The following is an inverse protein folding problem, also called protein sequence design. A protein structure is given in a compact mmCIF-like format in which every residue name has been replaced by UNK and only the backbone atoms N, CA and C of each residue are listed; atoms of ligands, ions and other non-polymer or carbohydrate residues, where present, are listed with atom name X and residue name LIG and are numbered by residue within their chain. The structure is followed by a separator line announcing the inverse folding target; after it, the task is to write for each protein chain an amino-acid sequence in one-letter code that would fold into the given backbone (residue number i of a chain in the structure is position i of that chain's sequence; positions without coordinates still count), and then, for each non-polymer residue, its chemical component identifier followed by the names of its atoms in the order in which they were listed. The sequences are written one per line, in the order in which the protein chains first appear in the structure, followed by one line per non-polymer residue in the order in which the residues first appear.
data_IF_970190247044
#
_entry.id   IF_970190247044
#
_cell.length_a   1.000
_cell.length_b   1.000
_cell.length_c   1.000
_cell.angle_alpha   90.00
_cell.angle_beta   90.00
_cell.angle_gamma   90.00
#
_symmetry.space_group_name_H-M   'P 1'
#
loop_
_entity.id
_entity.type
_entity.pdbx_description
1 polymer ?
#
# COMPACT_ATOMS: atom_id res chain seq x y z
N UNK A 1 -1.24 5.61 2.94
CA UNK A 1 -1.33 6.09 1.77
C UNK A 1 -2.94 5.18 0.79
N UNK A 2 -3.23 5.90 0.27
CA UNK A 2 -4.66 5.44 -0.41
C UNK A 2 -4.26 4.05 -1.18
N UNK A 3 -5.73 3.87 -1.73
CA UNK A 3 -5.97 2.88 -2.89
C UNK A 3 -5.54 3.60 -4.55
N UNK A 4 -4.85 2.79 -5.39
CA UNK A 4 -4.39 3.26 -6.85
C UNK A 4 -4.54 2.57 -7.56
N UNK A 5 -3.78 2.57 -8.65
CA UNK A 5 -3.86 2.00 -9.95
C UNK A 5 -2.49 1.90 -10.07
N UNK A 6 -2.39 0.66 -10.78
CA UNK A 6 -1.07 0.01 -11.10
C UNK A 6 -1.17 -0.44 -12.36
N UNK A 7 -0.89 0.51 -13.57
CA UNK A 7 -1.05 0.29 -15.06
C UNK A 7 0.26 -0.21 -15.56
N UNK A 8 0.36 -1.51 -16.68
CA UNK A 8 1.20 -2.05 -17.03
C UNK A 8 1.19 -2.05 -18.21
N UNK A 9 2.29 -1.47 -19.23
CA UNK A 9 1.82 -1.60 -20.85
C UNK A 9 2.70 -2.68 -21.18
N UNK A 10 2.28 -3.38 -21.73
CA UNK A 10 2.72 -4.87 -22.67
C UNK A 10 2.94 -4.85 -23.60
N UNK A 11 4.05 -5.54 -23.85
CA UNK A 11 4.18 -6.07 -25.14
C UNK A 11 3.58 -7.19 -25.73
N UNK A 12 3.24 -6.79 -27.54
CA UNK A 12 1.84 -8.04 -28.05
C UNK A 12 2.35 -9.30 -28.17
N UNK A 13 3.59 -9.38 -28.22
CA UNK A 13 4.32 -10.87 -28.26
C UNK A 13 4.06 -11.68 -27.19
N UNK A 14 3.65 -11.41 -25.91
CA UNK A 14 2.99 -12.52 -24.58
C UNK A 14 2.47 -12.64 -24.59
N UNK A 15 2.06 -13.37 -25.48
CA UNK A 15 0.61 -14.82 -25.46
C UNK A 15 1.01 -16.14 -25.37
N UNK A 16 2.23 -16.49 -24.43
CA UNK A 16 2.34 -17.79 -24.35
C UNK A 16 1.37 -18.62 -23.14
N UNK A 17 0.92 -19.11 -23.64
CA UNK A 17 0.05 -20.39 -22.72
C UNK A 17 1.06 -21.31 -21.99
N UNK A 18 1.16 -20.82 -20.31
CA UNK A 18 2.24 -21.04 -19.60
C UNK A 18 1.02 -22.47 -18.90
N UNK A 19 0.77 -23.87 -19.02
CA UNK A 19 0.92 -24.50 -18.08
C UNK A 19 1.12 -24.53 -17.02
N UNK A 20 1.40 -23.76 -15.89
CA UNK A 20 2.27 -24.07 -14.56
C UNK A 20 1.08 -25.31 -14.18
N UNK A 21 1.41 -26.40 -13.73
CA UNK A 21 1.69 -27.80 -13.59
C UNK A 21 1.84 -28.20 -11.95
N UNK A 22 2.22 -27.02 -11.43
CA UNK A 22 2.68 -26.68 -9.58
C UNK A 22 2.11 -25.68 -9.55
N UNK A 23 1.33 -25.79 -7.31
CA UNK A 23 1.16 -24.72 -7.11
C UNK A 23 2.26 -23.45 -6.82
N UNK A 24 2.25 -22.42 -7.34
CA UNK A 24 3.63 -21.48 -6.96
C UNK A 24 4.16 -21.30 -5.56
N UNK A 25 5.05 -21.52 -5.65
CA UNK A 25 6.02 -21.28 -4.08
C UNK A 25 5.41 -19.70 -3.81
N UNK A 26 5.41 -19.40 -2.35
CA UNK A 26 5.26 -18.43 -1.38
C UNK A 26 6.14 -17.90 -0.65
N UNK A 27 6.10 -16.59 -0.50
CA UNK A 27 6.95 -15.65 -0.05
C UNK A 27 6.39 -14.49 0.82
N UNK A 28 5.39 -15.41 1.88
CA UNK A 28 4.76 -13.84 2.86
C UNK A 28 6.17 -13.67 3.98
N UNK A 29 5.64 -12.61 3.86
CA UNK A 29 6.82 -11.97 5.30
C UNK A 29 5.72 -10.96 5.59
N UNK A 30 5.92 -10.63 7.21
CA UNK A 30 5.94 -9.34 7.25
C UNK A 30 7.04 -8.82 8.33
N UNK A 31 7.14 -7.55 8.82
CA UNK A 31 8.40 -7.33 8.87
C UNK A 31 8.40 -6.76 10.50
N UNK A 32 9.02 -7.23 11.38
CA UNK A 32 8.81 -6.96 13.04
C UNK A 32 10.54 -6.30 12.43
N UNK A 33 10.01 -4.79 13.13
CA UNK A 33 11.31 -4.25 13.35
C UNK A 33 11.68 -4.45 15.14
N UNK A 34 12.47 -4.90 15.08
CA UNK A 34 13.47 -4.89 16.20
C UNK A 34 14.73 -3.35 16.13
N UNK A 35 14.23 -2.56 15.98
CA UNK A 35 14.51 -1.30 15.73
C UNK A 35 15.46 -0.49 16.17
N UNK A 36 16.15 -0.47 17.59
CA UNK A 36 17.48 -0.68 18.23
C UNK A 36 17.87 -1.12 19.56
N UNK A 37 18.69 -1.57 19.85
CA UNK A 37 19.13 -1.80 21.36
C UNK A 37 19.49 -0.75 22.33
N UNK A 38 19.88 -0.13 21.45
CA UNK A 38 20.54 1.19 22.95
C UNK A 38 19.81 2.08 23.15
N UNK A 39 18.32 2.61 22.56
CA UNK A 39 18.06 3.82 22.83
C UNK A 39 16.57 2.91 22.10
N UNK A 40 15.41 3.83 22.58
CA UNK A 40 13.55 3.23 22.63
C UNK A 40 13.39 3.90 21.23
N UNK A 41 13.96 5.24 20.70
CA UNK A 41 13.19 5.73 19.52
C UNK A 41 14.00 6.50 18.67
N UNK A 42 14.06 6.36 17.45
CA UNK A 42 15.06 7.24 16.64
C UNK A 42 14.24 8.13 15.45
N UNK A 43 14.88 8.78 14.72
CA UNK A 43 14.61 9.50 13.50
C UNK A 43 13.99 8.82 12.25
N UNK A 44 13.95 7.39 12.68
CA UNK A 44 13.52 6.55 11.19
C UNK A 44 12.00 5.98 11.12
N UNK A 45 11.43 6.04 10.02
CA UNK A 45 9.96 6.00 9.41
C UNK A 45 9.45 4.77 10.70
N UNK A 46 9.85 3.86 11.17
CA UNK A 46 9.56 2.77 12.29
C UNK A 46 9.12 3.76 14.01
N UNK A 47 9.90 4.73 14.11
CA UNK A 47 9.48 5.47 15.06
C UNK A 47 8.66 6.62 15.13
N UNK A 48 8.16 6.66 13.68
CA UNK A 48 7.31 7.49 12.91
C UNK A 48 8.07 8.85 13.14
N UNK A 49 9.51 9.06 12.86
CA UNK A 49 10.49 9.86 12.89
C UNK A 49 10.32 10.70 13.19
N UNK A 50 10.35 10.23 14.97
CA UNK A 50 10.78 10.72 16.02
C UNK A 50 11.93 12.08 16.28
N UNK A 51 11.77 13.40 16.09
CA UNK A 51 12.80 14.30 15.97
C UNK A 51 12.96 14.90 16.84
N UNK A 52 12.34 14.45 18.21
CA UNK A 52 12.49 15.64 19.26
C UNK A 52 12.00 17.00 19.52
N UNK A 53 12.00 17.50 20.44
CA UNK A 53 11.04 18.35 20.96
C UNK A 53 12.00 19.76 19.76
N UNK A 54 13.28 19.74 19.42
CA UNK A 54 13.81 20.38 18.09
C UNK A 54 13.14 20.75 17.06
N UNK A 55 12.17 19.83 16.52
CA UNK A 55 11.61 20.11 15.55
C UNK A 55 9.90 20.00 16.18
N UNK A 56 9.81 20.28 17.48
CA UNK A 56 8.15 21.14 17.60
C UNK A 56 8.10 22.53 16.82
N UNK A 57 7.32 22.19 15.41
CA UNK A 57 6.58 23.32 14.62
C UNK A 57 5.82 24.16 14.63
N UNK A 58 5.06 23.98 16.38
CA UNK A 58 4.33 24.59 16.24
C UNK A 58 3.59 24.63 17.52
N UNK A 59 3.77 25.93 18.53
CA UNK A 59 3.21 25.71 19.79
C UNK A 59 1.89 24.86 20.00
N UNK A 60 0.73 25.19 19.23
CA UNK A 60 0.04 23.61 19.22
C UNK A 60 0.61 22.23 19.41
N UNK A 61 1.41 22.15 18.59
CA UNK A 61 2.16 20.97 18.78
C UNK A 61 2.64 20.25 20.51
N UNK A 62 3.33 21.23 20.68
CA UNK A 62 3.73 21.52 22.00
C UNK A 62 2.45 21.25 23.15
N UNK A 63 1.62 22.34 23.17
CA UNK A 63 0.38 22.08 23.89
C UNK A 63 0.18 20.30 23.94
N UNK A 64 -0.09 19.80 22.88
CA UNK A 64 -0.61 18.99 22.59
C UNK A 64 -0.13 18.31 23.67
N UNK A 65 1.21 17.92 23.25
CA UNK A 65 2.02 16.84 24.23
C UNK A 65 2.41 17.06 25.71
N UNK A 66 2.32 18.27 26.43
CA UNK A 66 1.66 18.70 27.76
C UNK A 66 0.70 18.04 28.09
N UNK A 67 -0.23 18.37 27.28
CA UNK A 67 -1.71 17.87 27.34
C UNK A 67 -2.09 16.56 27.40
N UNK A 68 -1.58 15.91 26.90
CA UNK A 68 -2.12 14.51 26.78
C UNK A 68 -0.45 13.35 27.73
N UNK A 69 0.06 14.16 28.40
CA UNK A 69 1.19 13.76 29.05
C UNK A 69 1.00 12.84 29.90
N UNK A 70 1.42 11.68 29.67
CA UNK A 70 1.29 10.24 30.67
C UNK A 70 -0.17 9.34 30.44
N UNK A 71 -1.01 10.41 29.39
CA UNK A 71 -2.72 9.17 28.83
C UNK A 71 -1.55 8.42 27.79
N UNK A 72 -1.91 7.32 27.41
CA UNK A 72 -1.73 6.05 26.54
C UNK A 72 -2.98 5.22 25.83
N UNK A 73 -3.51 4.94 25.09
CA UNK A 73 -4.46 4.24 24.75
C UNK A 73 -4.56 2.69 25.65
N UNK A 74 -5.62 2.14 26.00
CA UNK A 74 -5.84 0.97 26.63
C UNK A 74 -6.83 -0.14 26.46
N UNK A 75 -6.79 -0.79 26.26
CA UNK A 75 -7.70 -2.31 25.91
C UNK A 75 -7.20 -3.21 27.38
N UNK A 76 -8.11 -3.74 27.90
CA UNK A 76 -8.17 -4.88 28.60
C UNK A 76 -7.01 -4.66 29.85
N UNK A 77 -6.29 -3.54 30.24
CA UNK A 77 -5.49 -3.26 31.15
C UNK A 77 -3.97 -3.19 30.85
N UNK A 78 -4.18 -3.49 28.87
CA UNK A 78 -2.77 -3.70 28.31
C UNK A 78 -2.56 -2.14 27.48
N UNK A 79 -1.67 -1.58 27.38
CA UNK A 79 -0.80 -0.37 26.31
C UNK A 79 -1.53 -0.92 24.91
N UNK A 80 -2.33 -0.10 24.13
CA UNK A 80 -2.86 -0.52 22.82
C UNK A 80 -1.21 -0.42 21.79
N UNK A 81 -1.06 -1.45 20.98
CA UNK A 81 -0.60 -0.95 19.70
C UNK A 81 -1.42 0.08 18.79
N UNK A 82 -0.96 1.52 19.00
CA UNK A 82 -1.22 2.40 18.09
C UNK A 82 -0.82 2.62 16.96
N UNK A 83 -1.47 2.00 15.98
CA UNK A 83 -0.92 1.91 14.91
C UNK A 83 -1.90 3.21 14.21
N UNK A 84 -1.28 4.02 12.94
CA UNK A 84 -2.21 4.86 12.10
C UNK A 84 -1.72 4.50 10.92
N UNK A 85 -2.28 5.77 10.23
CA UNK A 85 -1.89 5.99 9.03
C UNK A 85 -2.09 7.33 8.38
N UNK A 86 -1.25 7.79 7.20
CA UNK A 86 -1.71 8.93 6.54
C UNK A 86 -2.92 9.23 5.73
N UNK A 87 -3.36 8.40 5.52
CA UNK A 87 -4.77 7.88 4.69
C UNK A 87 -4.92 6.87 4.50
N UNK A 88 -6.27 6.36 4.56
CA UNK A 88 -6.68 4.89 4.60
C UNK A 88 -6.74 4.83 3.39
N UNK A 89 -7.16 5.62 3.01
CA UNK A 89 -8.38 5.34 1.62
C UNK A 89 -10.02 5.28 1.68
N UNK A 90 -10.04 5.93 2.40
CA UNK A 90 -11.63 5.29 3.13
C UNK A 90 -12.39 4.38 3.69
N UNK A 91 -10.99 3.49 4.57
CA UNK A 91 -11.32 2.17 4.95
C UNK A 91 -10.57 1.53 5.56
N UNK A 92 -10.46 1.39 6.77
CA UNK A 92 -9.07 0.61 8.12
C UNK A 92 -9.19 -0.46 8.07
N UNK A 93 -7.81 -1.11 7.38
CA UNK A 93 -7.24 -2.59 7.41
C UNK A 93 -6.89 -3.19 9.06
N UNK A 94 -7.75 -4.07 8.93
CA UNK A 94 -6.80 -5.17 10.38
C UNK A 94 -5.35 -5.63 10.55
N UNK A 95 -4.71 -5.24 11.39
CA UNK A 95 -3.45 -5.50 11.65
C UNK A 95 -3.09 -6.78 11.15
N UNK A 96 -3.47 -7.78 11.23
CA UNK A 96 -3.49 -9.10 10.92
C UNK A 96 -3.05 -9.30 9.48
N UNK A 97 -3.68 -8.63 8.60
CA UNK A 97 -3.54 -8.37 6.89
C UNK A 97 -2.19 -7.88 6.15
N UNK A 98 -1.68 -6.77 7.26
CA UNK A 98 -0.26 -6.53 7.13
C UNK A 98 1.11 -6.96 7.77
N UNK A 99 0.68 -6.85 9.35
CA UNK A 99 1.68 -7.34 10.29
C UNK A 99 1.59 -8.92 10.10
N UNK A 100 1.77 -9.54 11.38
CA UNK A 100 2.20 -10.60 12.35
C UNK A 100 0.43 -11.30 11.72
N UNK A 101 0.48 -12.95 11.95
CA UNK A 101 -1.20 -13.09 12.16
C UNK A 101 -1.69 -13.00 14.07
N UNK A 102 -1.66 -11.90 14.39
CA UNK A 102 -2.21 -11.87 15.61
C UNK A 102 -3.27 -10.65 15.23
N UNK A 103 -4.60 -11.37 15.64
CA UNK A 103 -5.99 -10.10 15.91
C UNK A 103 -6.12 -9.35 17.47
N UNK A 104 -5.70 -7.89 17.26
CA UNK A 104 -6.12 -6.84 17.84
C UNK A 104 -7.24 -6.56 17.67
N UNK A 105 -8.02 -6.81 18.93
CA UNK A 105 -9.80 -6.30 18.96
C UNK A 105 -10.10 -4.70 18.78
N UNK A 106 -8.84 -4.16 19.09
CA UNK A 106 -8.83 -2.77 18.82
C UNK A 106 -8.78 -1.98 17.42
N UNK A 107 -8.11 -3.31 16.63
CA UNK A 107 -7.34 -2.38 15.44
C UNK A 107 -8.08 -3.83 14.19
N UNK A 108 -9.40 -2.85 14.10
CA UNK A 108 -10.26 -3.48 13.21
C UNK A 108 -10.76 -2.56 12.11
N UNK A 109 -11.17 -3.89 10.57
CA UNK A 109 -11.75 -3.04 9.18
C UNK A 109 -13.07 -2.11 9.53
N UNK A 110 -12.90 -0.83 9.44
CA UNK A 110 -13.96 -0.24 9.00
C UNK A 110 -14.13 0.98 8.38
N UNK A 111 -15.13 1.73 8.05
CA UNK A 111 -15.65 2.64 7.08
C UNK A 111 -14.63 4.12 7.87
N UNK A 112 -14.16 4.77 6.50
CA UNK A 112 -13.32 6.05 7.34
C UNK A 112 -15.03 7.38 6.97
N UNK A 113 -15.79 7.26 7.63
CA UNK A 113 -16.99 8.14 7.67
C UNK A 113 -18.22 8.11 8.23
N UNK A 114 -18.48 9.50 8.98
CA UNK A 114 -19.17 10.03 9.88
C UNK A 114 -20.82 9.66 9.76
N UNK A 115 -21.18 9.82 8.25
CA UNK A 115 -22.69 9.14 8.02
C UNK A 115 -22.55 7.74 7.41
N UNK A 116 -21.74 7.67 6.64
CA UNK A 116 -21.73 5.97 5.68
C UNK A 116 -21.10 5.12 6.97
N UNK A 117 -21.54 3.98 7.21
CA UNK A 117 -20.97 3.09 8.56
C UNK A 117 -20.73 2.02 7.38
N UNK A 118 -21.75 1.74 6.94
CA UNK A 118 -21.37 0.56 6.07
C UNK A 118 -20.04 0.21 5.04
N UNK A 119 -19.42 -0.92 5.31
CA UNK A 119 -18.04 -0.45 4.19
C UNK A 119 -18.58 -1.68 3.32
N UNK A 120 -18.44 -1.91 2.59
CA UNK A 120 -18.72 -3.07 1.11
C UNK A 120 -17.67 -4.00 1.75
N UNK A 121 -18.26 -5.68 1.64
CA UNK A 121 -17.02 -6.60 1.84
C UNK A 121 -15.81 -6.69 0.57
N UNK A 122 -14.58 -5.79 1.15
CA UNK A 122 -13.69 -5.33 0.14
C UNK A 122 -12.51 -6.52 -0.06
N UNK A 123 -12.60 -7.56 0.59
CA UNK A 123 -12.14 -9.04 0.68
C UNK A 123 -12.16 -9.81 -0.49
N UNK A 124 -13.25 -9.38 -1.27
CA UNK A 124 -13.92 -9.82 -2.57
C UNK A 124 -13.19 -8.97 -3.86
N UNK A 125 -12.71 -10.08 -4.78
CA UNK A 125 -12.03 -8.77 -5.45
C UNK A 125 -13.01 -7.76 -6.81
N UNK A 126 -13.82 -7.99 -6.65
CA UNK A 126 -15.13 -7.02 -7.37
C UNK A 126 -15.70 -5.41 -6.84
N UNK A 127 -15.67 -5.86 -5.24
CA UNK A 127 -15.97 -4.57 -4.53
C UNK A 127 -14.84 -4.07 -4.28
N UNK A 128 -13.44 -4.62 -4.35
CA UNK A 128 -12.29 -3.82 -4.11
C UNK A 128 -11.94 -3.19 -5.28
N UNK A 129 -12.18 -3.66 -6.67
CA UNK A 129 -11.62 -3.15 -7.28
C UNK A 129 -13.07 -2.24 -7.93
N UNK A 130 -14.39 -2.15 -7.91
CA UNK A 130 -15.49 -0.98 -7.64
C UNK A 130 -14.53 0.27 -7.05
N UNK A 131 -15.13 -0.35 -5.56
CA UNK A 131 -13.98 0.55 -4.40
C UNK A 131 -12.57 1.77 -4.55
N UNK A 132 -11.51 1.11 -5.40
CA UNK A 132 -10.26 1.35 -5.80
C UNK A 132 -10.86 2.53 -7.17
N UNK A 133 -11.39 2.01 -7.59
CA UNK A 133 -11.57 2.96 -8.82
C UNK A 133 -12.53 4.02 -8.63
N UNK A 134 -13.16 3.83 -8.22
CA UNK A 134 -13.97 4.94 -7.61
C UNK A 134 -13.58 6.25 -6.24
N UNK A 135 -14.06 6.97 -6.15
CA UNK A 135 -13.56 8.25 -5.24
C UNK A 135 -14.64 8.24 -3.71
N UNK A 136 -14.84 7.25 -2.88
CA UNK A 136 -16.07 7.34 -2.15
C UNK A 136 -15.60 8.40 -1.14
N UNK A 137 -16.95 9.01 -0.51
CA UNK A 137 -17.05 9.53 0.98
C UNK A 137 -15.84 9.42 1.79
N UNK A 138 -15.09 10.18 2.76
CA UNK A 138 -14.47 10.05 3.90
C UNK A 138 -13.73 11.00 3.89
N UNK A 139 -13.40 10.95 5.39
CA UNK A 139 -12.61 11.85 6.07
C UNK A 139 -11.23 12.22 5.46
N UNK A 140 -10.46 10.83 5.23
CA UNK A 140 -9.28 11.20 4.17
C UNK A 140 -9.44 11.72 3.15
N UNK A 141 -10.52 11.90 2.00
CA UNK A 141 -11.33 12.92 0.78
C UNK A 141 -11.46 14.14 0.69
N UNK A 142 -10.09 14.39 1.21
CA UNK A 142 -10.35 15.68 1.39
C UNK A 142 -9.48 16.83 0.32
N UNK A 143 -9.69 18.13 -0.22
CA UNK A 143 -9.13 19.06 -0.81
C UNK A 143 -8.83 19.87 -0.17
N UNK A 144 -9.52 20.41 1.07
CA UNK A 144 -9.24 21.13 1.85
C UNK A 144 -8.11 21.46 2.43
N UNK A 145 -7.64 22.56 1.67
CA UNK A 145 -5.93 23.33 1.81
C UNK A 145 -6.02 23.22 3.44
N UNK A 146 -6.64 24.54 3.99
CA UNK A 146 -6.45 24.43 5.44
C UNK A 146 -6.37 23.36 5.99
N UNK A 147 -7.01 21.98 5.54
CA UNK A 147 -7.01 20.91 6.70
C UNK A 147 -5.50 20.08 6.34
N UNK A 148 -4.98 20.02 4.76
CA UNK A 148 -4.29 19.30 4.13
C UNK A 148 -2.83 20.37 4.96
N UNK A 149 -2.91 21.27 4.95
CA UNK A 149 -1.98 22.35 5.62
C UNK A 149 -1.48 21.76 6.90
N UNK A 150 -2.66 21.52 8.01
CA UNK A 150 -2.69 20.95 9.27
C UNK A 150 -1.87 19.31 9.84
N UNK A 151 -2.33 18.67 8.78
CA UNK A 151 -2.08 17.15 8.75
C UNK A 151 -0.89 16.61 8.27
N UNK A 152 -0.68 17.26 6.94
CA UNK A 152 0.33 16.84 6.80
C UNK A 152 1.99 17.74 6.02
N UNK A 153 2.81 17.27 6.95
CA UNK A 153 4.36 17.76 6.69
C UNK A 153 4.58 18.27 5.52
N UNK A 154 5.40 19.44 5.59
CA UNK A 154 5.80 19.85 4.65
C UNK A 154 6.01 19.19 2.71
N UNK A 155 6.69 18.08 3.40
CA UNK A 155 7.22 16.81 1.86
C UNK A 155 5.70 16.67 1.17
N UNK A 156 4.36 16.43 2.16
CA UNK A 156 3.54 15.73 1.42
C UNK A 156 2.50 16.88 0.99
N UNK A 157 2.78 18.05 1.09
CA UNK A 157 1.90 19.28 0.81
C UNK A 157 1.77 19.07 -1.05
N UNK A 158 3.15 18.78 -1.71
CA UNK A 158 3.49 18.70 -2.92
C UNK A 158 2.49 18.31 -3.64
N UNK A 159 1.85 17.30 -3.16
CA UNK A 159 1.45 16.18 -3.92
C UNK A 159 -0.01 16.02 -3.56
N UNK A 160 -1.24 15.95 -4.80
CA UNK A 160 -2.92 16.14 -4.10
C UNK A 160 -3.07 14.33 -4.17
N UNK A 161 -2.08 13.40 -4.44
CA UNK A 161 -2.35 12.15 -4.83
C UNK A 161 -2.94 11.34 -3.65
N UNK A 162 -2.95 12.02 -2.68
CA UNK A 162 -2.87 10.84 -1.46
C UNK A 162 -4.43 10.01 -1.15
N UNK A 163 -5.08 10.39 -1.71
CA UNK A 163 -6.47 9.57 -1.58
C UNK A 163 -6.36 8.51 -2.82
N UNK A 164 -6.29 8.52 -4.08
CA UNK A 164 -5.95 7.83 -5.03
C UNK A 164 -4.82 8.74 -5.95
N UNK A 165 -4.11 7.29 -6.03
CA UNK A 165 -2.73 7.54 -6.83
C UNK A 165 -2.74 6.67 -8.16
N UNK A 166 -1.85 6.85 -8.88
CA UNK A 166 -1.71 6.07 -10.66
C UNK A 166 0.07 6.23 -10.32
N UNK A 167 0.10 4.72 -10.59
CA UNK A 167 1.75 4.73 -11.35
C UNK A 167 1.66 3.99 -12.42
N UNK A 168 2.36 3.94 -13.79
CA UNK A 168 2.66 3.69 -14.69
C UNK A 168 3.93 2.76 -15.17
N UNK A 169 4.02 1.94 -15.28
CA UNK A 169 5.51 0.86 -16.04
C UNK A 169 5.07 0.52 -17.33
N UNK A 170 6.15 0.33 -18.25
CA UNK A 170 6.52 -0.39 -18.94
C UNK A 170 6.66 -2.02 -18.59
N UNK A 171 6.07 -2.70 -19.47
CA UNK A 171 6.69 -4.10 -18.87
C UNK A 171 8.10 -4.41 -18.72
N UNK A 172 8.70 -3.73 -19.83
CA UNK A 172 10.75 -3.71 -19.35
C UNK A 172 10.87 -3.18 -17.84
N UNK A 173 10.50 -1.84 -17.47
CA UNK A 173 10.64 -1.63 -16.35
C UNK A 173 10.31 -2.15 -15.19
N UNK A 174 9.32 -2.91 -15.28
CA UNK A 174 8.30 -3.57 -13.92
C UNK A 174 9.01 -4.68 -13.99
N UNK A 175 9.98 -5.43 -14.82
CA UNK A 175 10.85 -7.04 -15.04
C UNK A 175 12.10 -6.30 -14.29
N UNK A 176 12.52 -5.22 -14.49
CA UNK A 176 14.28 -4.62 -14.33
C UNK A 176 13.47 -4.08 -12.50
N UNK A 177 12.63 -3.86 -12.48
CA UNK A 177 12.29 -3.38 -11.09
C UNK A 177 12.16 -4.57 -9.60
N UNK A 178 11.51 -5.69 -10.60
CA UNK A 178 10.68 -6.39 -9.76
C UNK A 178 11.89 -7.54 -9.02
N UNK A 179 12.80 -7.91 -10.47
CA UNK A 179 14.18 -8.14 -10.51
C UNK A 179 15.13 -7.70 -9.49
N UNK A 180 15.44 -6.04 -9.23
CA UNK A 180 15.96 -5.53 -8.66
C UNK A 180 15.64 -5.36 -7.24
N UNK A 181 14.60 -5.34 -6.90
CA UNK A 181 13.92 -5.16 -5.31
C UNK A 181 13.65 -6.62 -4.98
N UNK A 182 13.28 -7.38 -5.84
CA UNK A 182 13.44 -9.04 -4.70
C UNK A 182 14.30 -9.86 -4.74
N UNK A 183 15.36 -9.51 -5.83
CA UNK A 183 16.37 -10.55 -5.70
C UNK A 183 15.94 -11.73 -6.89
N UNK A 184 15.09 -11.87 -7.04
CA UNK A 184 14.24 -12.96 -7.74
C UNK A 184 14.39 -13.04 -9.44
N UNK A 185 14.63 -13.50 -9.94
CA UNK A 185 14.82 -13.50 -11.87
C UNK A 185 13.13 -14.13 -12.02
N UNK A 186 12.42 -13.13 -12.40
CA UNK A 186 11.28 -13.65 -13.04
C UNK A 186 10.79 -13.99 -14.78
N UNK A 187 11.97 -13.58 -15.48
CA UNK A 187 11.86 -12.98 -16.65
C UNK A 187 10.81 -11.50 -16.42
N UNK A 188 10.52 -12.06 -18.19
CA UNK A 188 9.63 -10.70 -18.67
C UNK A 188 8.40 -11.05 -17.74
N UNK A 189 7.70 -9.96 -16.94
CA UNK A 189 6.20 -9.91 -16.35
C UNK A 189 5.42 -9.89 -16.99
N UNK A 190 4.24 -11.14 -17.32
CA UNK A 190 3.60 -11.25 -17.67
C UNK A 190 2.01 -10.53 -16.81
N UNK A 191 2.16 -11.31 -15.69
CA UNK A 191 0.67 -10.59 -15.18
C UNK A 191 1.09 -10.87 -13.62
N UNK A 192 0.12 -9.27 -12.84
CA UNK A 192 0.21 -9.22 -12.13
C UNK A 192 -1.32 -9.84 -11.08
N UNK A 193 -1.54 -10.58 -10.84
CA UNK A 193 -3.04 -11.26 -9.96
C UNK A 193 -3.23 -11.02 -8.85
N UNK A 194 -4.27 -10.81 -7.99
CA UNK A 194 -4.45 -10.54 -6.58
C UNK A 194 -4.92 -11.73 -6.52
N UNK A 195 -5.00 -12.40 -5.50
CA UNK A 195 -4.90 -13.81 -4.77
C UNK A 195 -5.70 -13.49 -3.59
N UNK A 196 -5.82 -12.40 -2.53
CA UNK A 196 -6.24 -12.21 -1.60
C UNK A 196 -6.22 -11.06 -0.62
N UNK A 197 -7.25 -10.30 -0.36
CA UNK A 197 -7.52 -9.04 0.05
C UNK A 197 -7.59 -8.80 1.42
N UNK A 198 -7.49 -7.60 2.18
CA UNK A 198 -8.27 -7.61 3.57
C UNK A 198 -8.84 -6.72 3.17
N UNK A 199 -9.58 -6.52 4.93
CA UNK A 199 -10.98 -6.03 4.83
C UNK A 199 -10.90 -4.61 3.92
N UNK A 200 -10.15 -3.66 4.22
CA UNK A 200 -9.92 -2.45 3.60
C UNK A 200 -9.95 -2.94 1.99
N UNK A 201 -9.80 -3.86 1.22
CA UNK A 201 -8.94 -4.19 -0.19
C UNK A 201 -7.59 -4.12 -0.33
N UNK A 202 -7.02 -4.14 0.92
CA UNK A 202 -5.65 -4.20 0.73
C UNK A 202 -4.96 -5.48 -0.18
N UNK A 203 -4.33 -5.37 -0.50
CA UNK A 203 -3.61 -6.99 -1.00
C UNK A 203 -2.80 -7.17 0.20
N UNK A 204 -3.42 -8.59 0.77
CA UNK A 204 -2.33 -9.30 1.42
C UNK A 204 -1.27 -10.66 1.10
N UNK A 205 -1.79 -10.41 -0.34
CA UNK A 205 -1.41 -12.07 -1.53
C UNK A 205 -1.56 -11.53 -2.62
N UNK A 206 -0.42 -11.18 -3.71
CA UNK A 206 -0.06 -11.01 -4.68
C UNK A 206 0.82 -12.03 -5.53
N UNK A 207 -0.08 -12.30 -6.61
CA UNK A 207 0.94 -13.63 -7.86
C UNK A 207 1.28 -12.69 -8.50
N UNK A 208 2.74 -12.81 -8.62
CA UNK A 208 3.66 -12.26 -9.70
C UNK A 208 3.93 -13.89 -10.69
N UNK A 209 3.28 -13.39 -11.88
CA UNK A 209 3.48 -14.43 -13.09
C UNK A 209 4.71 -13.89 -14.23
N UNK A 210 5.96 -14.60 -14.15
CA UNK A 210 6.77 -14.14 -15.08
C UNK A 210 7.20 -15.13 -16.06
N UNK A 211 7.64 -14.77 -16.90
CA UNK A 211 7.97 -16.01 -18.04
C UNK A 211 8.87 -17.12 -17.50
N UNK A 212 9.30 -16.96 -16.64
CA UNK A 212 10.91 -17.98 -16.16
C UNK A 212 10.27 -18.16 -14.93
N UNK A 213 9.45 -17.93 -14.03
CA UNK A 213 8.79 -17.89 -12.38
C UNK A 213 7.26 -17.31 -12.28
N UNK A 214 6.98 -18.26 -11.57
CA UNK A 214 5.87 -17.53 -10.90
C UNK A 214 5.85 -18.00 -9.44
N UNK A 215 5.43 -16.80 -8.61
CA UNK A 215 5.91 -16.36 -7.13
C UNK A 215 4.33 -15.87 -6.38
N UNK A 216 3.85 -15.90 -5.15
CA UNK A 216 2.85 -15.26 -4.46
C UNK A 216 3.30 -14.60 -3.31
N UNK A 217 3.51 -13.47 -3.51
CA UNK A 217 4.22 -12.62 -2.48
C UNK A 217 3.25 -12.12 -1.62
N UNK A 218 3.67 -11.34 -0.27
CA UNK A 218 2.82 -11.17 0.92
C UNK A 218 4.03 -10.42 1.45
N UNK A 219 3.80 -9.80 2.86
CA UNK A 219 2.31 -9.13 3.35
C UNK A 219 2.12 -7.73 2.54
N UNK A 220 1.54 -6.41 3.42
CA UNK A 220 1.45 -5.38 2.24
C UNK A 220 2.77 -4.38 2.30
N UNK A 221 4.07 -4.85 2.77
CA UNK A 221 5.61 -3.90 2.60
C UNK A 221 6.21 -4.87 1.60
N UNK A 222 6.07 -6.01 1.42
CA UNK A 222 6.68 -6.89 0.74
C UNK A 222 6.07 -6.54 -0.58
N UNK A 223 4.92 -6.40 -0.92
CA UNK A 223 4.35 -5.69 -2.34
C UNK A 223 4.52 -4.94 -2.62
N UNK A 224 4.60 -3.50 -1.75
CA UNK A 224 4.78 -2.54 -1.72
C UNK A 224 6.57 -1.80 -2.29
N UNK A 225 7.87 -3.04 -1.79
CA UNK A 225 8.70 -2.72 -1.22
C UNK A 225 8.96 -3.34 -3.47
N UNK A 226 8.60 -4.42 -3.92
CA UNK A 226 8.95 -5.21 -4.47
C UNK A 226 8.43 -4.26 -6.31
N UNK A 227 7.06 -4.09 -6.17
CA UNK A 227 6.54 -2.69 -6.84
C UNK A 227 7.06 -1.43 -7.29
N UNK A 228 7.96 -0.69 -6.53
CA UNK A 228 8.43 0.81 -6.53
C UNK A 228 10.06 0.25 -6.10
N UNK A 229 10.68 1.69 -6.29
CA UNK A 229 11.75 1.83 -6.23
C UNK A 229 12.18 2.44 -5.02
N UNK A 230 11.61 2.69 -4.03
CA UNK A 230 11.64 2.79 -2.97
C UNK A 230 10.32 2.33 -2.02
N UNK A 231 9.01 2.89 -2.14
CA UNK A 231 7.23 2.15 -1.62
C UNK A 231 6.18 2.68 -2.38
N UNK A 232 5.40 1.77 -3.01
CA UNK A 232 4.29 2.09 -3.57
C UNK A 232 3.40 2.81 -2.79
N UNK A 233 2.71 3.51 -2.87
CA UNK A 233 1.89 3.97 -2.23
C UNK A 233 0.94 3.36 -0.54
N UNK A 234 0.33 2.27 -1.18
CA UNK A 234 0.07 0.86 -0.50
C UNK A 234 -0.07 -0.24 -0.95
N UNK A 235 -0.74 -1.23 -0.54
CA UNK A 235 -1.37 -2.61 -1.12
C UNK A 235 -2.31 -2.58 -1.48
N UNK A 236 -3.26 -1.76 -1.44
CA UNK A 236 -5.01 -1.50 -2.51
C UNK A 236 -4.44 -0.66 -3.30
N UNK A 237 -4.51 -1.53 -4.77
CA UNK A 237 -4.31 -1.45 -5.95
C UNK A 237 -5.11 -2.23 -6.87
N UNK A 238 -5.69 -1.93 -8.04
CA UNK A 238 -6.04 -2.96 -9.20
C UNK A 238 -5.27 -2.78 -10.33
N UNK A 239 -4.65 -3.64 -11.25
CA UNK A 239 -4.05 -3.63 -12.03
C UNK A 239 -4.77 -3.59 -13.23
N UNK A 240 -4.25 -2.28 -14.32
CA UNK A 240 -4.76 -2.15 -15.43
C UNK A 240 -3.58 -2.55 -16.38
N UNK A 241 -3.85 -3.59 -17.72
CA UNK A 241 -2.86 -3.80 -18.38
C UNK A 241 -3.40 -3.16 -19.62
N UNK A 242 -2.42 -2.76 -20.52
CA UNK A 242 -2.53 -1.86 -21.72
C UNK A 242 -1.82 -2.61 -22.84
N UNK A 243 -1.94 -2.94 -23.63
CA UNK A 243 -1.28 -3.62 -24.86
C UNK A 243 -0.99 -2.64 -26.11
N UNK A 244 0.11 -2.33 -26.34
CA UNK A 244 0.66 -1.27 -27.54
C UNK A 244 0.34 -2.40 -29.01
N UNK A 245 -1.05 -1.56 -29.65
CA UNK A 245 -0.85 -1.93 -30.75
C UNK A 245 0.52 -2.12 -31.89
N UNK A 246 0.54 -2.81 -32.59
CA UNK A 246 1.53 -3.06 -33.63
C UNK A 246 1.57 -1.94 -34.43
N UNK A 247 2.63 -1.02 -34.17
CA UNK A 247 2.91 0.30 -35.38
C UNK A 247 2.90 -0.80 -36.82
N UNK A 248 1.56 -0.85 -37.34
CA UNK A 248 1.92 -1.31 -38.42
C UNK A 248 2.83 -0.60 -39.51
N UNK A 249 3.81 -0.86 -39.74
CA UNK A 249 4.67 -0.19 -40.76
C UNK A 249 3.85 -0.18 -42.23
N UNK A 250 4.31 1.69 -42.28
CA UNK A 250 3.81 2.27 -43.55
C UNK A 250 4.30 1.87 -44.29
N UNK A 251 4.38 1.00 -45.55
CA UNK A 251 5.05 0.45 -46.77
C UNK A 251 5.64 1.75 -47.34
N UNK A 252 6.47 2.27 -47.13
CA UNK A 252 7.51 3.73 -48.00
C UNK A 252 7.27 3.14 -49.37
N UNK A 253 6.21 3.98 -49.98
CA UNK A 253 6.18 4.07 -51.15
C UNK A 253 7.19 4.58 -52.60
#
# INVERSE_FOLDING_TARGET
VANGKLKVIMHPDNTANFELSTLPSQLIKWYDHETHKNFDVCADDHCQRYQGITRASTPQAIEAVFATRGEVLMYEGEICDARFSKCCGGAFEEFQNCWENVKHPYLIGQRDSKTETRLPDLTKEAEADKWIRTSPTAFCNTHNKQVLSQVLNNYDQETTDFYRWRVCYSQQELSELIHKRSGIEFGKIIDLIPVERGTSGRLVRLKIVGTLRTLIIGKELEIRRTLSSSHLYSSAFVVDKEYKEDEKEIPSR
#
